data_IF_822699948877
#
_entry.id   IF_822699948877
#
_cell.length_a   1.000
_cell.length_b   1.000
_cell.length_c   1.000
_cell.angle_alpha   90.00
_cell.angle_beta   90.00
_cell.angle_gamma   90.00
#
_symmetry.space_group_name_H-M   'P 1'
#
loop_
_entity.id
_entity.type
_entity.pdbx_description
1 polymer ?
#
# COMPACT_ATOMS: atom_id res chain seq x y z
N UNK A 1 -27.20 -11.02 -4.39
CA UNK A 1 -27.69 -10.57 -2.85
C UNK A 1 -28.19 -12.33 -2.30
N UNK A 2 -27.96 -12.51 -1.30
CA UNK A 2 -28.52 -13.89 -0.68
C UNK A 2 -29.96 -13.53 -0.46
N UNK A 3 -30.72 -14.27 -0.45
CA UNK A 3 -32.20 -14.51 -0.22
C UNK A 3 -32.45 -13.84 1.45
N UNK A 4 -31.28 -13.98 2.08
CA UNK A 4 -31.17 -13.53 3.49
C UNK A 4 -31.35 -12.19 3.95
N UNK A 5 -30.39 -11.52 3.26
CA UNK A 5 -29.75 -10.04 2.78
C UNK A 5 -31.29 -9.45 2.54
N UNK A 6 -31.74 -9.48 1.38
CA UNK A 6 -32.64 -9.20 0.95
C UNK A 6 -34.09 -8.81 1.95
N UNK A 7 -34.29 -10.20 2.73
CA UNK A 7 -35.14 -10.50 3.37
C UNK A 7 -35.08 -8.99 4.71
N UNK A 8 -33.72 -9.31 5.01
CA UNK A 8 -33.61 -8.23 5.93
C UNK A 8 -33.86 -6.88 5.31
N UNK A 9 -33.44 -6.43 4.31
CA UNK A 9 -33.39 -5.42 3.94
C UNK A 9 -35.05 -4.64 3.87
N UNK A 10 -35.66 -5.57 3.20
CA UNK A 10 -37.35 -5.02 2.85
C UNK A 10 -37.72 -5.04 4.56
N UNK A 11 -37.64 -6.02 5.30
CA UNK A 11 -37.73 -6.61 6.65
C UNK A 11 -37.29 -5.20 7.68
N UNK A 12 -36.63 -4.62 7.05
CA UNK A 12 -35.91 -2.97 7.84
C UNK A 12 -36.85 -2.53 7.66
N UNK A 13 -36.94 -2.18 6.27
CA UNK A 13 -37.89 -0.48 5.53
C UNK A 13 -39.54 -0.93 6.08
N UNK A 14 -40.15 -2.10 6.24
CA UNK A 14 -41.23 -2.42 6.88
C UNK A 14 -41.54 -2.16 8.34
N UNK A 15 -40.15 -2.57 8.49
CA UNK A 15 -39.99 -2.07 10.41
C UNK A 15 -39.64 -0.61 10.70
N UNK A 16 -38.94 0.31 9.48
CA UNK A 16 -39.24 1.79 10.02
C UNK A 16 -40.15 2.50 9.56
N UNK A 17 -40.75 1.84 8.59
CA UNK A 17 -42.47 2.41 8.16
C UNK A 17 -43.06 2.47 9.19
N UNK A 18 -43.50 1.15 9.79
CA UNK A 18 -44.18 0.67 10.95
C UNK A 18 -43.62 1.80 12.09
N UNK A 19 -42.41 1.72 12.50
CA UNK A 19 -41.75 2.75 13.87
C UNK A 19 -42.65 4.59 13.83
N UNK A 20 -42.53 4.60 11.96
CA UNK A 20 -42.44 5.96 11.74
C UNK A 20 -44.30 5.65 12.04
N UNK A 21 -45.25 5.04 11.43
CA UNK A 21 -46.73 5.24 11.29
C UNK A 21 -46.97 5.41 12.46
N UNK A 22 -47.10 4.25 13.70
CA UNK A 22 -47.62 3.17 14.36
C UNK A 22 -46.58 3.65 15.86
N UNK A 23 -45.58 3.13 15.99
CA UNK A 23 -44.80 3.44 17.24
C UNK A 23 -44.62 5.14 17.55
N UNK A 24 -44.22 5.59 16.99
CA UNK A 24 -44.09 6.82 17.21
C UNK A 24 -45.07 7.69 17.62
N UNK A 25 -46.01 7.78 16.59
CA UNK A 25 -46.95 8.22 16.86
C UNK A 25 -48.19 8.07 18.62
N UNK A 26 -47.96 6.55 18.70
CA UNK A 26 -48.12 6.22 20.10
C UNK A 26 -47.55 6.11 21.42
N UNK A 27 -46.15 6.47 20.97
CA UNK A 27 -45.22 6.46 21.91
C UNK A 27 -45.03 8.12 22.25
N UNK A 28 -44.68 8.93 21.55
CA UNK A 28 -44.87 10.55 21.73
C UNK A 28 -46.48 10.99 22.22
N UNK A 29 -47.55 11.01 21.59
CA UNK A 29 -48.34 11.33 22.33
C UNK A 29 -49.02 10.68 24.02
N UNK A 30 -48.11 9.19 23.93
CA UNK A 30 -48.34 8.68 25.50
C UNK A 30 -47.42 9.48 26.58
N UNK A 31 -45.99 9.96 26.20
CA UNK A 31 -45.02 10.71 27.05
C UNK A 31 -44.93 11.81 26.81
N UNK A 32 -45.25 12.62 25.53
CA UNK A 32 -44.98 14.05 25.35
C UNK A 32 -46.90 14.50 25.31
N UNK A 33 -47.52 15.10 26.19
CA UNK A 33 -48.23 16.00 26.40
C UNK A 33 -48.96 16.89 25.37
N UNK A 34 -47.48 17.51 24.92
CA UNK A 34 -47.26 18.53 23.80
C UNK A 34 -47.50 17.82 22.52
N UNK A 35 -47.28 16.52 22.34
CA UNK A 35 -47.06 16.39 20.81
C UNK A 35 -48.56 16.46 20.32
N UNK A 36 -50.01 16.12 20.68
CA UNK A 36 -51.14 16.10 20.04
C UNK A 36 -51.31 17.75 19.72
N UNK A 37 -50.51 18.67 19.70
CA UNK A 37 -51.22 20.21 19.81
C UNK A 37 -49.84 20.75 18.49
N UNK A 38 -49.13 20.00 18.18
CA UNK A 38 -48.26 19.83 17.19
C UNK A 38 -48.86 20.28 15.74
N UNK A 39 -48.43 20.89 14.81
CA UNK A 39 -48.85 21.61 13.42
C UNK A 39 -48.56 20.15 12.71
N UNK A 40 -49.51 19.36 11.44
CA UNK A 40 -48.89 17.76 10.96
C UNK A 40 -47.44 17.79 10.50
N UNK A 41 -46.78 19.05 10.00
CA UNK A 41 -45.49 19.30 9.31
C UNK A 41 -44.36 19.21 10.63
N UNK A 42 -44.75 19.64 11.64
CA UNK A 42 -44.12 19.25 13.01
C UNK A 42 -43.77 18.17 13.83
N UNK A 43 -45.03 17.53 13.44
CA UNK A 43 -45.32 15.99 13.78
C UNK A 43 -44.72 14.63 12.82
N UNK A 44 -45.38 15.55 11.58
CA UNK A 44 -43.89 14.55 10.14
C UNK A 44 -42.46 14.52 10.78
N UNK A 45 -42.02 15.67 10.89
CA UNK A 45 -40.23 16.40 11.56
C UNK A 45 -40.11 15.23 13.16
N UNK A 46 -41.01 15.62 13.96
CA UNK A 46 -40.95 14.80 15.16
C UNK A 46 -40.53 13.50 15.16
N UNK A 47 -42.02 12.65 14.40
CA UNK A 47 -41.47 11.28 13.98
C UNK A 47 -40.34 10.55 13.23
N UNK A 48 -40.02 11.31 11.83
CA UNK A 48 -38.72 11.37 11.17
C UNK A 48 -37.42 11.41 12.42
N UNK A 49 -37.63 12.36 12.98
CA UNK A 49 -36.48 12.28 14.28
C UNK A 49 -36.01 11.43 15.18
N UNK A 50 -37.22 11.06 16.28
CA UNK A 50 -37.26 9.80 16.18
C UNK A 50 -37.19 8.54 15.89
N UNK A 51 -37.29 8.44 14.26
CA UNK A 51 -37.13 7.13 13.89
C UNK A 51 -35.50 6.89 13.38
N UNK A 52 -35.02 8.20 13.07
CA UNK A 52 -33.28 7.89 12.60
C UNK A 52 -32.80 7.71 13.95
N UNK A 53 -33.33 8.57 15.23
CA UNK A 53 -32.47 8.23 16.29
C UNK A 53 -32.81 6.79 16.56
N UNK A 54 -33.55 6.11 16.34
CA UNK A 54 -33.66 4.79 16.56
C UNK A 54 -32.91 3.80 15.94
N UNK A 55 -33.12 4.01 14.53
CA UNK A 55 -31.51 3.63 13.78
C UNK A 55 -30.70 3.81 14.05
N UNK A 56 -29.78 5.27 14.33
CA UNK A 56 -28.48 5.13 14.40
C UNK A 56 -28.39 4.41 16.05
N UNK A 57 -28.81 4.45 17.11
CA UNK A 57 -28.72 3.86 18.03
C UNK A 57 -28.72 2.16 17.90
N UNK A 58 -29.28 1.31 16.86
CA UNK A 58 -29.29 0.67 16.60
C UNK A 58 -28.09 0.10 15.85
N UNK A 59 -27.93 0.70 14.51
CA UNK A 59 -26.64 0.42 14.21
C UNK A 59 -25.21 1.09 14.54
N UNK A 60 -25.62 1.82 15.75
CA UNK A 60 -24.24 2.63 16.19
C UNK A 60 -23.80 1.33 17.71
N UNK A 61 -24.96 1.12 18.43
CA UNK A 61 -24.63 -0.23 18.72
C UNK A 61 -24.16 -1.61 18.39
N UNK A 62 -24.96 -1.93 17.22
CA UNK A 62 -24.16 -2.63 16.41
C UNK A 62 -22.62 -2.96 16.16
N UNK A 63 -22.72 -1.53 15.67
CA UNK A 63 -21.10 -1.41 15.42
C UNK A 63 -20.07 -1.26 16.41
N UNK A 64 -20.47 -1.46 17.12
CA UNK A 64 -19.29 -1.07 18.42
C UNK A 64 -18.99 -2.66 18.91
N UNK A 65 -20.30 -3.48 19.14
CA UNK A 65 -20.20 -4.95 19.03
C UNK A 65 -19.58 -5.33 18.01
N UNK A 66 -19.68 -4.94 16.84
CA UNK A 66 -18.73 -5.89 15.65
C UNK A 66 -17.39 -5.50 16.37
N UNK A 67 -16.90 -4.19 16.46
CA UNK A 67 -15.65 -4.20 16.80
C UNK A 67 -15.13 -4.42 17.80
N UNK A 68 -15.69 -4.87 19.24
CA UNK A 68 -15.41 -5.22 20.47
C UNK A 68 -14.89 -7.13 20.57
N UNK A 69 -16.15 -7.96 19.23
CA UNK A 69 -16.88 -9.25 19.61
C UNK A 69 -16.87 -10.18 18.16
N UNK A 70 -16.17 -9.21 16.82
CA UNK A 70 -16.27 -10.30 16.09
C UNK A 70 -15.04 -10.61 15.64
N UNK A 71 -14.16 -11.60 16.00
CA UNK A 71 -13.04 -12.06 15.84
C UNK A 71 -12.52 -12.37 14.19
N UNK A 72 -13.60 -12.83 13.87
CA UNK A 72 -13.44 -13.13 12.25
C UNK A 72 -13.29 -11.39 11.43
N UNK A 73 -13.85 -10.76 11.82
CA UNK A 73 -13.64 -9.21 11.16
C UNK A 73 -12.08 -8.87 11.88
N UNK A 74 -11.70 -8.78 13.37
CA UNK A 74 -11.04 -8.42 13.76
C UNK A 74 -9.44 -9.25 13.30
N UNK A 75 -9.34 -10.46 13.19
CA UNK A 75 -8.89 -10.86 12.58
C UNK A 75 -8.35 -10.94 11.05
N UNK A 76 -8.89 -10.53 10.33
CA UNK A 76 -8.83 -9.97 9.05
C UNK A 76 -9.77 -8.45 8.63
N UNK A 77 -9.59 -7.34 8.90
CA UNK A 77 -10.41 -6.30 8.51
C UNK A 77 -10.40 -6.19 7.31
N UNK A 78 -9.82 -6.50 6.31
CA UNK A 78 -10.26 -6.36 4.70
C UNK A 78 -10.57 -6.80 3.83
N UNK A 79 -10.61 -8.40 4.28
CA UNK A 79 -11.04 -9.62 3.74
C UNK A 79 -11.85 -10.32 4.25
N UNK A 80 -11.47 -10.31 5.30
CA UNK A 80 -12.37 -11.40 6.30
C UNK A 80 -14.19 -11.45 6.30
N UNK A 81 -14.83 -12.42 6.45
CA UNK A 81 -15.79 -12.77 6.27
C UNK A 81 -17.25 -11.88 7.08
N UNK A 82 -17.74 -10.70 6.36
CA UNK A 82 -18.18 -9.84 7.34
C UNK A 82 -19.66 -10.25 7.44
N UNK A 83 -20.14 -10.87 7.47
CA UNK A 83 -21.18 -11.92 8.10
C UNK A 83 -22.78 -10.52 9.03
N UNK A 84 -21.70 -10.36 10.17
CA UNK A 84 -22.91 -9.21 11.33
C UNK A 84 -22.50 -7.78 10.29
N UNK A 85 -21.63 -7.51 9.96
CA UNK A 85 -21.17 -6.48 8.61
C UNK A 85 -22.32 -6.31 8.01
N UNK A 86 -22.44 -7.25 7.06
CA UNK A 86 -23.51 -7.30 6.11
C UNK A 86 -25.17 -7.25 6.68
N UNK A 87 -25.24 -7.81 7.50
CA UNK A 87 -26.30 -7.47 8.48
C UNK A 87 -26.64 -6.57 9.16
N UNK A 88 -25.70 -5.59 9.49
CA UNK A 88 -25.77 -4.61 9.90
C UNK A 88 -25.83 -3.25 8.78
N UNK A 89 -25.07 -3.69 7.92
CA UNK A 89 -25.03 -2.45 6.38
C UNK A 89 -27.02 -3.16 5.78
N UNK A 90 -27.14 -4.14 5.43
CA UNK A 90 -28.56 -4.50 5.00
C UNK A 90 -29.50 -3.60 6.37
N UNK A 91 -29.24 -3.64 7.28
CA UNK A 91 -30.66 -2.60 8.45
C UNK A 91 -30.91 -1.56 7.78
N UNK A 92 -29.12 -0.75 7.59
CA UNK A 92 -28.87 0.11 7.11
C UNK A 92 -29.48 0.98 5.74
N UNK A 93 -29.22 0.13 4.91
CA UNK A 93 -29.84 0.44 3.83
C UNK A 93 -31.60 -0.19 3.51
N UNK A 94 -32.30 -0.53 4.70
CA UNK A 94 -33.77 -0.68 4.63
C UNK A 94 -34.20 0.03 5.41
N UNK A 95 -33.45 1.22 6.27
CA UNK A 95 -33.68 2.53 6.88
C UNK A 95 -33.36 3.41 5.69
N UNK A 96 -32.13 3.58 5.06
CA UNK A 96 -32.29 4.05 3.96
C UNK A 96 -33.39 4.55 2.69
N UNK A 97 -33.47 3.40 2.39
CA UNK A 97 -34.65 3.14 1.47
C UNK A 97 -36.44 4.01 2.01
N UNK A 98 -36.69 3.56 2.97
CA UNK A 98 -38.11 3.99 4.25
C UNK A 98 -37.36 6.05 3.54
N UNK A 99 -36.02 6.12 4.46
CA UNK A 99 -36.01 7.49 4.81
C UNK A 99 -36.44 8.17 3.25
N UNK A 100 -35.43 8.19 2.38
CA UNK A 100 -35.67 8.64 1.09
C UNK A 100 -37.25 8.57 0.19
N UNK A 101 -37.89 7.00 0.65
CA UNK A 101 -39.56 7.63 0.52
C UNK A 101 -40.43 8.44 1.32
N UNK A 102 -40.06 8.38 2.21
CA UNK A 102 -40.18 9.84 3.59
C UNK A 102 -40.22 11.17 2.98
N UNK A 103 -38.75 10.99 2.47
CA UNK A 103 -37.82 12.66 2.13
C UNK A 103 -39.34 12.88 0.40
N UNK A 104 -38.99 11.93 -0.50
CA UNK A 104 -39.94 12.20 -1.41
C UNK A 104 -41.13 12.35 -1.01
N UNK A 105 -41.89 11.70 -0.52
CA UNK A 105 -43.27 12.69 0.32
C UNK A 105 -43.33 13.15 0.38
N UNK A 106 -42.55 13.95 1.65
CA UNK A 106 -42.90 14.97 2.21
C UNK A 106 -42.15 16.38 1.65
N UNK A 107 -41.49 16.03 0.63
CA UNK A 107 -41.07 17.13 -0.03
C UNK A 107 -40.86 18.70 0.51
N UNK A 108 -42.74 19.40 0.74
CA UNK A 108 -42.25 20.14 0.62
C UNK A 108 -42.07 20.77 2.51
N UNK A 109 -42.00 19.65 3.46
CA UNK A 109 -41.66 19.76 4.13
C UNK A 109 -39.96 19.33 4.61
N UNK A 110 -39.73 18.42 4.20
CA UNK A 110 -37.99 18.12 4.47
C UNK A 110 -37.46 17.95 3.11
N UNK A 111 -37.43 18.41 1.81
CA UNK A 111 -37.12 18.08 0.42
C UNK A 111 -35.67 18.54 0.73
N UNK A 112 -34.33 17.86 0.55
CA UNK A 112 -33.21 18.76 0.70
C UNK A 112 -32.49 17.29 -0.27
N UNK A 113 -32.10 18.26 -1.76
CA UNK A 113 -31.46 17.68 -2.83
C UNK A 113 -30.12 16.98 -2.22
N UNK A 114 -29.64 18.14 -1.31
CA UNK A 114 -28.00 16.60 -0.74
C UNK A 114 -28.25 15.68 -0.23
N UNK A 115 -29.24 15.87 1.11
CA UNK A 115 -29.84 14.58 1.54
C UNK A 115 -30.21 13.41 0.63
N UNK A 116 -30.73 13.55 -1.02
CA UNK A 116 -31.33 12.97 -1.14
C UNK A 116 -29.55 12.03 -2.38
N UNK A 117 -29.15 12.78 -2.49
CA UNK A 117 -27.44 12.75 -3.14
C UNK A 117 -26.69 11.78 -2.40
N UNK A 118 -26.99 12.21 -0.79
CA UNK A 118 -26.43 11.49 -0.33
C UNK A 118 -26.46 10.23 0.17
N UNK A 119 -28.08 9.98 0.31
CA UNK A 119 -28.29 8.20 0.07
C UNK A 119 -28.35 7.70 -0.77
N UNK A 120 -28.41 8.12 -1.97
CA UNK A 120 -28.37 7.28 -3.09
C UNK A 120 -27.02 6.75 -3.23
N UNK A 121 -25.86 7.96 -2.63
CA UNK A 121 -24.57 7.68 -2.90
C UNK A 121 -23.64 6.37 -1.87
N UNK A 122 -25.15 6.11 -0.35
CA UNK A 122 -24.81 5.83 0.68
C UNK A 122 -24.88 4.40 -0.38
N UNK A 123 -26.41 4.14 -0.66
CA UNK A 123 -27.30 3.18 -0.69
C UNK A 123 -26.31 2.42 -1.93
N UNK A 124 -25.58 3.26 -3.01
CA UNK A 124 -24.73 2.71 -4.13
C UNK A 124 -23.50 2.12 -3.14
N UNK A 125 -23.17 2.66 -2.23
CA UNK A 125 -21.88 2.25 -1.74
C UNK A 125 -22.17 0.60 -1.04
N UNK A 126 -23.06 0.54 -0.02
CA UNK A 126 -23.59 -0.79 0.36
C UNK A 126 -24.39 -1.64 -0.33
N UNK A 127 -24.99 -1.32 -1.71
CA UNK A 127 -25.26 -1.94 -2.49
C UNK A 127 -23.76 -2.65 -2.93
N UNK A 128 -23.14 -2.13 -3.33
CA UNK A 128 -22.06 -3.11 -3.51
C UNK A 128 -21.03 -3.92 -2.36
N UNK A 129 -21.37 -3.56 -1.46
CA UNK A 129 -21.23 -4.99 -0.36
C UNK A 129 -21.46 -5.96 -0.19
N UNK A 130 -23.00 -5.68 -0.01
CA UNK A 130 -24.39 -6.62 -0.18
C UNK A 130 -24.42 -6.83 -1.62
N UNK A 131 -24.02 -6.98 -2.49
CA UNK A 131 -24.09 -7.66 -3.92
C UNK A 131 -22.75 -8.45 -4.48
N UNK A 132 -21.38 -7.78 -3.66
CA UNK A 132 -20.40 -8.42 -3.94
C UNK A 132 -20.62 -10.26 -3.63
N UNK A 133 -20.47 -10.75 -4.31
CA UNK A 133 -20.37 -12.11 -4.73
C UNK A 133 -18.97 -12.64 -4.81
N UNK A 134 -18.34 -13.01 -3.10
CA UNK A 134 -17.09 -13.01 -3.28
C UNK A 134 -16.82 -14.41 -3.79
N UNK A 135 -18.01 -15.59 -4.46
CA UNK A 135 -17.87 -16.70 -4.51
C UNK A 135 -18.50 -16.48 -6.27
N UNK A 136 -17.73 -17.39 -7.35
CA UNK A 136 -18.22 -17.16 -8.50
C UNK A 136 -18.44 -18.73 -8.77
N UNK A 137 -19.57 -19.01 -9.70
CA UNK A 137 -19.81 -19.90 -10.67
C UNK A 137 -18.71 -20.15 -11.75
N UNK A 138 -18.63 -19.44 -12.02
CA UNK A 138 -18.33 -19.20 -13.57
C UNK A 138 -16.88 -19.40 -13.06
N UNK A 139 -15.75 -18.67 -12.42
CA UNK A 139 -14.69 -19.33 -11.66
C UNK A 139 -14.67 -20.87 -10.90
N UNK A 140 -15.64 -21.18 -10.42
CA UNK A 140 -15.31 -22.58 -10.38
C UNK A 140 -15.49 -23.41 -11.69
N UNK A 141 -16.19 -23.12 -12.48
CA UNK A 141 -15.89 -24.08 -13.41
C UNK A 141 -14.66 -23.81 -14.67
N UNK A 142 -14.00 -22.35 -14.37
CA UNK A 142 -12.35 -22.23 -14.78
C UNK A 142 -11.49 -22.66 -14.05
N UNK A 143 -11.98 -22.92 -13.04
CA UNK A 143 -11.07 -23.93 -11.99
C UNK A 143 -10.81 -25.09 -11.99
N UNK A 144 -12.25 -25.73 -12.53
CA UNK A 144 -12.45 -27.45 -12.83
C UNK A 144 -11.90 -27.32 -13.74
N UNK A 145 -11.81 -26.71 -14.90
CA UNK A 145 -10.79 -27.07 -16.24
C UNK A 145 -9.42 -27.22 -15.94
N UNK A 146 -9.27 -26.00 -15.19
CA UNK A 146 -8.26 -26.08 -14.92
C UNK A 146 -7.34 -26.62 -14.19
N UNK A 147 -7.48 -27.36 -13.14
CA UNK A 147 -7.37 -28.27 -12.01
C UNK A 147 -7.51 -29.97 -13.14
N UNK A 148 -8.42 -30.23 -13.87
CA UNK A 148 -8.35 -31.27 -14.81
C UNK A 148 -7.43 -31.37 -16.12
N UNK A 149 -7.12 -30.13 -16.32
CA UNK A 149 -5.87 -30.02 -17.21
C UNK A 149 -4.44 -30.28 -16.42
N UNK A 150 -4.23 -29.85 -15.36
CA UNK A 150 -3.07 -29.74 -14.48
C UNK A 150 -3.33 -31.18 -14.24
N UNK A 151 -3.94 -31.62 -13.16
CA UNK A 151 -4.24 -33.10 -12.95
C UNK A 151 -4.21 -34.35 -13.96
N UNK A 152 -4.79 -33.92 -14.98
CA UNK A 152 -5.33 -35.06 -15.98
C UNK A 152 -6.49 -36.33 -15.55
N UNK A 153 -6.95 -35.73 -14.09
CA UNK A 153 -8.20 -36.19 -13.53
C UNK A 153 -9.49 -35.49 -13.58
N UNK A 154 -10.55 -36.50 -13.89
CA UNK A 154 -12.18 -35.85 -14.26
C UNK A 154 -12.28 -35.59 -13.07
N UNK A 155 -13.09 -34.15 -12.69
CA UNK A 155 -13.56 -33.76 -11.64
C UNK A 155 -15.41 -34.31 -11.90
N UNK A 156 -16.23 -34.51 -10.70
CA UNK A 156 -17.34 -34.57 -11.24
C UNK A 156 -18.21 -33.65 -10.64
N UNK A 157 -19.39 -33.39 -10.82
CA UNK A 157 -20.35 -32.16 -9.88
C UNK A 157 -20.72 -33.22 -8.82
N UNK A 158 -20.69 -32.46 -7.57
CA UNK A 158 -20.51 -30.98 -6.92
C UNK A 158 -19.02 -30.66 -7.01
N UNK A 159 -18.57 -29.73 -7.89
CA UNK A 159 -16.81 -29.37 -7.71
C UNK A 159 -16.15 -29.82 -6.78
N UNK A 160 -16.89 -29.03 -5.01
CA UNK A 160 -16.14 -28.78 -3.86
C UNK A 160 -16.20 -30.09 -3.34
N UNK A 161 -17.14 -31.17 -3.15
CA UNK A 161 -16.87 -32.14 -2.70
C UNK A 161 -16.37 -33.45 -3.16
N UNK A 162 -15.61 -33.13 -4.73
CA UNK A 162 -14.91 -33.94 -4.82
C UNK A 162 -13.30 -33.50 -4.66
N UNK A 163 -13.66 -32.18 -3.93
CA UNK A 163 -11.76 -31.75 -3.60
C UNK A 163 -11.54 -32.11 -2.01
N UNK A 164 -12.87 -32.41 -1.43
CA UNK A 164 -12.66 -32.70 0.18
C UNK A 164 -11.91 -33.80 0.81
N UNK A 165 -11.66 -34.92 0.07
CA UNK A 165 -10.91 -35.95 0.26
C UNK A 165 -9.02 -35.60 0.43
N UNK A 166 -9.10 -34.03 -0.27
CA UNK A 166 -7.83 -33.27 -0.31
C UNK A 166 -6.67 -34.16 -1.42
N UNK A 167 -7.27 -35.56 -1.86
CA UNK A 167 -6.26 -35.96 -2.84
C UNK A 167 -6.26 -35.41 -3.92
N UNK A 168 -7.00 -35.07 -4.75
CA UNK A 168 -7.04 -33.86 -6.16
C UNK A 168 -5.79 -32.89 -5.78
N UNK A 169 -6.13 -32.44 -4.43
CA UNK A 169 -5.40 -31.32 -3.67
C UNK A 169 -3.90 -31.46 -3.80
N UNK A 170 -3.46 -32.58 -3.45
CA UNK A 170 -2.31 -33.15 -3.07
C UNK A 170 -1.66 -33.40 -4.03
N UNK A 171 -2.51 -34.21 -5.19
CA UNK A 171 -1.53 -34.27 -6.65
C UNK A 171 -1.78 -32.78 -7.16
N UNK A 172 -2.48 -32.26 -6.97
CA UNK A 172 -2.03 -30.76 -7.81
C UNK A 172 -1.02 -30.26 -7.75
N UNK A 173 -0.64 -29.98 -6.35
CA UNK A 173 0.68 -29.47 -6.29
C UNK A 173 2.00 -30.37 -6.16
N UNK A 174 1.51 -31.78 -6.43
CA UNK A 174 2.67 -32.61 -6.57
C UNK A 174 3.02 -32.57 -7.80
N UNK A 175 2.08 -32.35 -9.05
CA UNK A 175 2.09 -31.57 -10.86
C UNK A 175 2.81 -30.64 -10.80
N UNK A 176 2.35 -29.43 -9.83
CA UNK A 176 3.01 -28.02 -10.14
C UNK A 176 4.33 -28.03 -9.71
N UNK A 177 4.76 -28.50 -8.15
CA UNK A 177 5.78 -28.83 -7.86
C UNK A 177 6.23 -30.48 -7.16
N UNK A 178 7.09 -31.19 -7.81
CA UNK A 178 7.19 -32.75 -7.47
C UNK A 178 7.96 -32.66 -6.11
N UNK A 179 7.47 -33.65 -5.23
CA UNK A 179 7.90 -33.70 -3.99
C UNK A 179 7.45 -32.98 -3.12
N UNK A 180 5.75 -31.98 -3.50
CA UNK A 180 5.41 -31.13 -2.33
C UNK A 180 4.76 -31.86 -1.02
N UNK A 181 3.90 -32.81 -1.30
CA UNK A 181 3.25 -33.83 -0.53
C UNK A 181 3.78 -35.50 -0.91
N UNK A 182 4.39 -35.91 0.65
CA UNK A 182 5.14 -37.46 0.34
C UNK A 182 4.26 -38.69 0.24
N UNK A 183 3.27 -38.05 1.01
CA UNK A 183 2.08 -39.12 1.13
C UNK A 183 1.07 -38.82 1.20
N UNK A 184 -0.05 -39.41 0.17
CA UNK A 184 -1.64 -39.01 0.75
C UNK A 184 -2.50 -39.83 0.62
N UNK A 185 -3.22 -40.00 1.62
CA UNK A 185 -4.01 -41.37 2.34
C UNK A 185 -5.06 -40.94 1.52
N UNK A 186 -5.62 -42.64 0.67
CA UNK A 186 -6.76 -42.42 0.06
C UNK A 186 -8.56 -43.46 0.62
N UNK A 187 -7.75 -43.36 2.08
CA UNK A 187 -8.96 -43.50 2.94
C UNK A 187 -9.91 -42.98 3.63
N UNK A 188 -11.43 -43.39 3.52
CA UNK A 188 -12.26 -42.77 3.89
C UNK A 188 -12.23 -41.76 5.04
N UNK A 189 -11.55 -42.19 6.27
CA UNK A 189 -11.93 -41.40 7.37
C UNK A 189 -11.76 -40.00 7.53
N UNK A 190 -12.67 -39.60 8.39
CA UNK A 190 -12.82 -37.88 8.17
C UNK A 190 -10.64 -37.79 8.61
N UNK A 191 -10.28 -37.76 9.72
CA UNK A 191 -8.89 -37.55 9.72
C UNK A 191 -7.79 -37.63 8.62
N UNK A 192 -7.94 -37.97 7.73
CA UNK A 192 -6.75 -38.79 6.54
C UNK A 192 -7.32 -37.84 5.20
N UNK A 193 -8.66 -37.22 5.26
CA UNK A 193 -8.96 -36.09 4.22
C UNK A 193 -8.52 -34.74 4.83
N UNK A 194 -9.03 -34.78 6.67
CA UNK A 194 -8.18 -33.32 7.04
C UNK A 194 -6.77 -33.24 6.84
N UNK A 195 -5.73 -34.05 7.15
CA UNK A 195 -4.56 -34.23 6.78
C UNK A 195 -4.09 -34.07 5.35
N UNK A 196 -4.74 -34.30 4.30
CA UNK A 196 -4.08 -34.52 2.89
C UNK A 196 -4.56 -32.99 2.35
N UNK A 197 -5.77 -32.00 3.03
CA UNK A 197 -5.72 -31.35 3.32
C UNK A 197 -4.79 -30.17 4.10
N UNK A 198 -4.50 -30.28 5.07
CA UNK A 198 -3.31 -29.93 5.71
C UNK A 198 -2.08 -29.63 5.27
N UNK A 199 -1.78 -31.37 4.54
CA UNK A 199 -0.49 -31.43 3.76
C UNK A 199 -0.61 -30.37 2.85
N UNK A 200 -1.58 -30.31 1.75
CA UNK A 200 -1.59 -29.33 0.45
C UNK A 200 -1.72 -27.92 1.18
N UNK A 201 -2.73 -27.51 1.99
CA UNK A 201 -2.19 -26.08 2.52
C UNK A 201 -0.94 -25.65 3.06
N UNK A 202 -0.25 -26.49 3.58
CA UNK A 202 1.39 -26.05 3.78
C UNK A 202 2.43 -26.69 2.92
N UNK A 203 2.19 -27.63 1.83
CA UNK A 203 2.68 -27.48 0.44
C UNK A 203 2.56 -26.23 -0.61
N UNK A 204 1.41 -25.48 -0.65
CA UNK A 204 1.04 -24.02 -1.24
C UNK A 204 1.76 -22.53 -0.34
N UNK A 205 1.77 -23.26 0.91
CA UNK A 205 2.32 -21.96 1.48
C UNK A 205 4.53 -22.13 1.22
N UNK A 206 4.53 -23.18 1.12
CA UNK A 206 6.23 -23.20 0.94
C UNK A 206 6.23 -22.66 -1.15
N UNK A 207 4.96 -23.21 -1.39
CA UNK A 207 5.02 -23.07 -3.03
C UNK A 207 5.10 -21.12 -3.52
N UNK A 208 5.15 -20.33 -2.00
CA UNK A 208 4.97 -19.18 -2.24
C UNK A 208 3.50 -18.20 -2.46
N UNK A 209 2.55 -19.29 -1.81
CA UNK A 209 1.23 -18.40 -1.52
C UNK A 209 1.44 -17.50 0.39
N UNK A 210 0.74 -16.64 0.06
CA UNK A 210 0.73 -15.51 1.20
C UNK A 210 0.18 -15.87 2.53
N UNK A 211 0.49 -16.41 3.92
CA UNK A 211 -0.90 -16.63 4.73
C UNK A 211 -1.91 -16.20 4.73
N UNK A 212 -2.67 -15.15 4.34
CA UNK A 212 -3.72 -14.40 4.28
C UNK A 212 -4.42 -14.93 2.64
N UNK A 213 -4.11 -15.47 2.01
CA UNK A 213 -4.62 -15.96 0.97
C UNK A 213 -4.72 -17.18 0.86
N UNK A 214 -4.81 -18.02 1.98
CA UNK A 214 -4.52 -19.28 2.31
C UNK A 214 -5.92 -19.49 2.76
N UNK A 215 -6.46 -21.09 2.70
CA UNK A 215 -8.18 -21.78 3.64
C UNK A 215 -7.80 -22.05 4.73
N UNK A 216 -8.13 -22.69 5.50
CA UNK A 216 -8.26 -23.71 6.80
C UNK A 216 -8.55 -25.14 6.01
N UNK A 217 -8.52 -26.18 6.52
CA UNK A 217 -8.56 -27.23 6.41
C UNK A 217 -10.32 -27.72 6.49
N UNK A 218 -10.72 -26.95 7.61
CA UNK A 218 -12.20 -27.15 7.96
C UNK A 218 -13.28 -26.44 6.75
N UNK A 219 -12.45 -25.12 6.38
CA UNK A 219 -13.62 -24.56 5.44
C UNK A 219 -13.90 -25.15 4.08
N UNK A 220 -12.68 -26.31 3.44
CA UNK A 220 -13.20 -26.87 3.07
C UNK A 220 -14.01 -28.46 3.14
N UNK A 221 -13.52 -28.89 4.48
CA UNK A 221 -14.12 -30.18 4.54
C UNK A 221 -15.69 -30.47 5.52
N UNK A 222 -15.96 -29.08 6.27
CA UNK A 222 -17.28 -29.18 7.41
C UNK A 222 -17.99 -27.88 5.82
N UNK A 223 -17.19 -27.30 4.80
CA UNK A 223 -18.39 -26.46 4.32
C UNK A 223 -18.25 -25.12 4.61
N UNK A 224 -17.72 -24.67 5.63
CA UNK A 224 -17.59 -23.75 6.30
C UNK A 224 -17.18 -22.71 5.61
N UNK A 225 -16.13 -22.00 3.99
CA UNK A 225 -15.90 -20.96 3.55
C UNK A 225 -15.24 -21.63 2.13
N UNK A 226 -16.29 -21.98 1.29
CA UNK A 226 -15.68 -22.44 0.11
C UNK A 226 -15.17 -21.44 -0.81
N UNK A 227 -15.72 -19.71 -0.13
CA UNK A 227 -15.07 -18.62 -1.13
C UNK A 227 -13.57 -18.50 -0.96
N UNK A 228 -13.16 -19.03 0.40
CA UNK A 228 -12.03 -18.86 0.70
C UNK A 228 -11.17 -20.08 -0.28
N UNK A 229 -12.07 -21.12 -0.47
CA UNK A 229 -11.30 -22.15 -0.76
C UNK A 229 -10.75 -21.73 -2.52
N UNK A 230 -12.07 -21.12 -3.18
CA UNK A 230 -11.93 -21.12 -4.48
C UNK A 230 -10.78 -19.40 -4.81
N UNK A 231 -10.81 -18.76 -3.79
CA UNK A 231 -9.76 -17.41 -3.67
C UNK A 231 -8.08 -18.24 -3.90
N UNK A 232 -8.29 -18.95 -3.09
CA UNK A 232 -6.71 -19.68 -2.58
C UNK A 232 -6.45 -20.44 -3.87
N UNK A 233 -7.41 -20.88 -4.74
CA UNK A 233 -6.75 -21.57 -5.31
C UNK A 233 -6.50 -21.09 -7.18
N UNK A 234 -7.53 -20.05 -7.12
CA UNK A 234 -7.34 -18.47 -7.92
C UNK A 234 -6.02 -18.03 -7.39
N UNK A 235 -5.12 -17.91 -6.78
CA UNK A 235 -4.17 -17.51 -6.23
C UNK A 235 -3.30 -18.34 -6.61
N UNK A 236 -3.39 -19.50 -6.19
CA UNK A 236 -2.10 -20.35 -6.84
C UNK A 236 -2.09 -20.37 -8.30
N UNK A 237 -3.12 -20.41 -9.09
CA UNK A 237 -3.14 -21.05 -10.30
C UNK A 237 -2.32 -19.57 -11.24
N UNK A 238 -2.54 -18.54 -10.97
CA UNK A 238 -1.92 -17.23 -10.71
C UNK A 238 -0.16 -17.49 -10.55
N UNK A 239 -0.16 -17.99 -9.44
CA UNK A 239 1.19 -17.97 -8.95
C UNK A 239 2.50 -19.17 -9.67
N UNK A 240 1.61 -20.02 -9.94
CA UNK A 240 2.09 -20.89 -11.27
C UNK A 240 2.53 -20.94 -12.33
N UNK A 241 1.53 -19.73 -13.09
CA UNK A 241 1.75 -18.83 -14.02
C UNK A 241 2.70 -18.16 -14.32
N UNK A 242 2.82 -17.32 -13.19
CA UNK A 242 4.16 -16.22 -12.81
C UNK A 242 6.10 -17.56 -12.69
N UNK A 243 5.43 -18.75 -12.49
CA UNK A 243 6.63 -19.33 -12.66
C UNK A 243 6.79 -20.63 -13.48
N UNK A 244 6.03 -20.01 -14.71
CA UNK A 244 6.08 -20.53 -16.26
C UNK A 244 5.53 -21.60 -16.37
N UNK A 245 4.52 -22.00 -15.10
CA UNK A 245 3.48 -23.26 -15.49
C UNK A 245 2.74 -22.54 -16.56
N UNK A 246 2.56 -23.67 -17.92
CA UNK A 246 1.53 -23.02 -18.83
C UNK A 246 0.56 -24.42 -19.03
N UNK A 247 -0.54 -23.80 -18.32
CA UNK A 247 -1.81 -24.71 -18.52
C UNK A 247 -3.11 -24.44 -19.88
N UNK A 248 -3.56 -25.53 -20.83
CA UNK A 248 -4.43 -24.97 -21.78
C UNK A 248 -5.52 -23.74 -21.47
N UNK A 249 -6.19 -24.02 -20.14
CA UNK A 249 -6.65 -23.24 -19.54
C UNK A 249 -6.11 -22.14 -19.06
N UNK A 250 -5.93 -21.05 -19.18
CA UNK A 250 -5.10 -19.79 -18.25
C UNK A 250 -6.21 -19.24 -17.46
N UNK A 251 -6.05 -18.87 -16.22
CA UNK A 251 -6.78 -18.45 -15.10
C UNK A 251 -6.16 -16.50 -15.39
N UNK A 252 -6.93 -15.78 -15.39
CA UNK A 252 -6.35 -14.26 -16.08
C UNK A 252 -5.90 -13.78 -15.44
N UNK A 253 -5.09 -14.17 -13.96
CA UNK A 253 -3.98 -13.36 -13.07
C UNK A 253 -3.02 -13.60 -13.80
N UNK A 254 -2.48 -12.63 -14.20
CA UNK A 254 -0.70 -12.49 -14.35
C UNK A 254 0.25 -12.02 -13.18
N UNK A 255 0.51 -12.44 -12.36
CA UNK A 255 1.27 -11.98 -11.48
C UNK A 255 2.29 -11.01 -12.10
N UNK A 256 2.85 -10.27 -11.65
CA UNK A 256 4.13 -9.38 -12.05
C UNK A 256 5.07 -9.77 -11.26
N UNK A 257 6.00 -10.45 -11.94
CA UNK A 257 7.35 -11.19 -11.04
C UNK A 257 8.32 -9.74 -10.74
N UNK A 258 8.63 -9.60 -9.67
CA UNK A 258 9.74 -8.28 -9.22
C UNK A 258 11.06 -8.99 -9.99
N UNK A 259 11.26 -8.18 -11.40
CA UNK A 259 12.50 -8.32 -11.96
C UNK A 259 13.22 -7.07 -11.05
N UNK A 260 14.17 -7.79 -10.29
CA UNK A 260 15.64 -7.15 -9.96
C UNK A 260 16.49 -6.69 -10.93
N UNK A 261 16.39 -5.61 -11.34
CA UNK A 261 17.09 -5.22 -12.50
C UNK A 261 19.08 -4.77 -11.55
N UNK A 262 19.51 -5.63 -12.10
CA UNK A 262 20.95 -5.77 -11.78
C UNK A 262 21.94 -4.76 -12.93
N UNK A 263 22.41 -3.85 -12.07
CA UNK A 263 22.31 -2.81 -12.89
C UNK A 263 24.22 -3.09 -13.27
N UNK A 264 24.70 -2.92 -13.78
CA UNK A 264 26.49 -3.18 -14.27
C UNK A 264 27.45 -2.01 -13.20
N UNK A 265 28.13 -2.32 -12.46
CA UNK A 265 28.78 -1.33 -11.32
C UNK A 265 28.85 0.11 -12.06
N UNK A 266 29.39 -0.17 -13.25
CA UNK A 266 30.48 1.20 -13.62
C UNK A 266 28.96 2.03 -14.15
N UNK A 267 27.51 1.84 -15.07
CA UNK A 267 26.36 2.13 -15.07
C UNK A 267 25.63 2.75 -13.37
N UNK A 268 25.92 2.05 -12.15
CA UNK A 268 25.54 2.63 -10.64
C UNK A 268 26.62 3.95 -10.74
N UNK A 269 27.67 3.70 -10.95
CA UNK A 269 28.97 4.99 -10.67
C UNK A 269 28.74 6.06 -11.20
N UNK A 270 27.87 6.12 -12.47
CA UNK A 270 27.59 7.17 -13.38
C UNK A 270 26.40 7.90 -13.03
N UNK A 271 25.09 6.56 -12.41
CA UNK A 271 24.20 7.56 -12.11
C UNK A 271 24.30 7.88 -10.62
N UNK A 272 25.60 7.73 -9.96
CA UNK A 272 25.89 8.65 -8.86
C UNK A 272 26.45 10.23 -9.32
N UNK A 273 26.71 10.46 -10.41
CA UNK A 273 26.60 11.50 -10.83
C UNK A 273 25.73 12.26 -11.38
N UNK A 274 24.12 11.83 -11.54
CA UNK A 274 23.12 12.65 -12.00
C UNK A 274 22.44 13.25 -10.46
N UNK A 275 22.71 14.68 -10.03
CA UNK A 275 22.24 15.13 -9.55
C UNK A 275 20.85 15.84 -9.88
N UNK A 276 19.51 15.48 -8.58
CA UNK A 276 18.73 15.97 -8.92
C UNK A 276 18.25 17.12 -8.94
N UNK A 277 17.34 18.27 -10.07
CA UNK A 277 17.00 19.29 -9.96
C UNK A 277 16.80 19.77 -8.43
N UNK A 278 15.73 19.13 -7.43
CA UNK A 278 15.86 19.60 -6.63
C UNK A 278 17.06 19.63 -5.00
N UNK A 279 18.09 18.69 -5.42
CA UNK A 279 19.16 19.13 -4.25
C UNK A 279 19.95 20.03 -4.91
N UNK A 280 19.79 21.21 -5.72
CA UNK A 280 20.87 21.99 -6.59
C UNK A 280 20.39 23.09 -6.81
N UNK A 281 19.06 24.04 -6.01
CA UNK A 281 18.62 25.29 -6.83
C UNK A 281 19.20 26.24 -5.79
N UNK A 282 19.77 27.05 -6.10
CA UNK A 282 20.24 28.54 -5.25
C UNK A 282 19.05 29.60 -5.38
N UNK A 283 18.01 29.25 -6.46
CA UNK A 283 17.60 30.39 -6.98
C UNK A 283 17.10 31.58 -5.83
N UNK A 284 16.74 31.10 -5.02
CA UNK A 284 15.68 32.24 -3.52
C UNK A 284 16.76 32.31 -2.63
N UNK A 285 18.34 32.04 -2.38
CA UNK A 285 19.43 32.64 -1.66
C UNK A 285 20.05 33.84 -1.88
N UNK A 286 19.62 34.89 -1.07
CA UNK A 286 20.70 36.35 -1.55
C UNK A 286 21.51 36.63 -0.32
N UNK A 287 22.37 37.20 -0.55
CA UNK A 287 23.12 38.17 0.58
C UNK A 287 22.86 39.39 0.62
N UNK A 288 22.46 39.84 -0.17
CA UNK A 288 22.69 41.09 -0.40
C UNK A 288 21.78 41.95 1.29
N UNK A 289 22.55 42.40 1.53
CA UNK A 289 22.14 43.06 2.84
C UNK A 289 22.82 43.23 4.33
N UNK A 290 23.83 41.97 4.03
CA UNK A 290 24.82 41.52 5.55
C UNK A 290 25.80 42.47 5.66
N UNK A 291 25.83 42.70 6.78
CA UNK A 291 27.08 43.80 7.21
C UNK A 291 28.42 42.88 7.94
N UNK A 292 29.30 43.88 7.84
CA UNK A 292 30.60 43.74 8.29
C UNK A 292 31.22 41.57 8.67
N UNK A 293 30.59 41.42 9.09
CA UNK A 293 30.68 39.72 10.10
C UNK A 293 30.02 38.90 9.75
N UNK A 294 30.39 38.27 8.37
CA UNK A 294 29.22 37.45 7.81
C UNK A 294 29.66 36.05 8.62
N UNK A 295 28.65 35.18 9.65
CA UNK A 295 29.40 33.95 10.15
C UNK A 295 30.11 32.80 9.16
N UNK A 296 30.77 32.37 10.02
CA UNK A 296 31.37 30.96 8.80
C UNK A 296 30.15 30.29 8.61
N UNK A 297 29.97 29.46 7.42
CA UNK A 297 28.76 28.13 7.18
C UNK A 297 30.14 27.18 8.00
N UNK A 298 29.73 26.96 8.88
CA UNK A 298 30.54 25.43 9.68
C UNK A 298 30.28 24.40 8.73
N UNK A 299 31.41 23.67 7.82
CA UNK A 299 31.64 22.45 7.16
C UNK A 299 31.82 21.29 8.34
N UNK A 300 30.95 20.45 8.54
CA UNK A 300 30.81 19.47 9.11
C UNK A 300 32.00 19.11 10.18
N UNK A 301 31.92 19.09 11.52
CA UNK A 301 32.54 19.32 12.39
C UNK A 301 32.13 17.54 13.04
N UNK A 302 33.36 16.85 12.95
CA UNK A 302 32.96 15.40 13.76
C UNK A 302 32.88 15.40 14.78
N UNK A 303 33.46 16.09 15.69
CA UNK A 303 33.02 16.41 17.54
C UNK A 303 31.54 16.62 17.91
N UNK A 304 30.66 17.26 16.53
CA UNK A 304 29.73 18.04 17.27
C UNK A 304 28.50 17.41 17.07
N UNK A 305 28.93 15.76 17.24
CA UNK A 305 27.33 14.91 17.50
C UNK A 305 26.38 14.92 16.02
N UNK A 306 26.80 15.45 15.13
CA UNK A 306 25.96 14.93 13.83
C UNK A 306 26.00 14.27 13.04
N UNK A 307 25.15 13.06 12.73
CA UNK A 307 25.20 11.51 12.25
C UNK A 307 26.66 11.72 11.04
N UNK A 308 27.18 11.06 10.84
CA UNK A 308 27.86 10.59 9.33
C UNK A 308 27.51 11.06 8.14
N UNK A 309 27.51 11.98 7.33
CA UNK A 309 27.04 12.38 5.90
C UNK A 309 27.04 10.30 5.48
N UNK A 310 26.07 10.30 4.90
CA UNK A 310 25.97 8.60 4.52
C UNK A 310 26.86 8.73 3.04
N UNK A 311 27.74 9.86 2.37
CA UNK A 311 28.26 10.08 1.05
C UNK A 311 29.97 10.86 1.56
N UNK A 312 31.22 10.48 1.79
CA UNK A 312 31.91 11.13 1.83
C UNK A 312 32.93 11.46 0.03
N UNK A 313 32.23 10.47 -0.79
CA UNK A 313 33.25 11.07 -2.14
C UNK A 313 32.43 12.28 -2.79
N UNK A 314 31.22 12.69 -2.42
CA UNK A 314 30.51 13.59 -3.78
C UNK A 314 30.30 14.75 -3.18
N UNK A 315 31.47 15.77 -3.60
CA UNK A 315 31.24 17.59 -3.22
C UNK A 315 30.40 17.82 -4.38
N UNK A 316 29.22 18.35 -3.13
CA UNK A 316 27.92 18.39 -4.24
C UNK A 316 28.39 19.48 -4.42
N UNK A 317 27.65 20.20 -6.19
CA UNK A 317 27.65 21.52 -6.86
C UNK A 317 27.14 22.76 -6.01
N UNK A 318 26.73 22.27 -4.83
CA UNK A 318 26.32 23.21 -3.68
C UNK A 318 27.85 24.12 -3.05
N UNK A 319 28.41 23.51 -3.50
CA UNK A 319 29.90 23.41 -2.67
C UNK A 319 30.87 24.92 -3.50
N UNK A 320 30.63 24.37 -5.02
CA UNK A 320 31.42 24.75 -6.22
C UNK A 320 30.69 26.26 -6.87
N UNK A 321 29.62 26.67 -6.93
CA UNK A 321 28.88 26.85 -8.11
C UNK A 321 28.47 29.06 -7.29
N UNK A 322 29.32 29.82 -7.81
CA UNK A 322 29.01 31.51 -8.17
C UNK A 322 27.68 31.83 -8.69
N UNK A 323 27.49 31.28 -9.58
CA UNK A 323 26.60 31.59 -10.71
C UNK A 323 25.15 32.56 -9.77
N UNK A 324 24.76 32.46 -8.46
CA UNK A 324 24.10 33.24 -7.82
C UNK A 324 24.53 34.41 -6.46
N UNK A 325 25.76 34.23 -6.33
CA UNK A 325 26.35 34.66 -4.96
C UNK A 325 27.26 36.34 -5.46
N UNK A 326 26.02 36.98 -6.05
CA UNK A 326 26.94 38.37 -6.31
C UNK A 326 27.58 38.79 -4.86
N UNK A 327 29.01 39.24 -4.85
CA UNK A 327 29.31 39.98 -3.49
C UNK A 327 29.44 41.74 -3.86
N UNK A 328 28.50 41.99 -5.28
CA UNK A 328 29.09 43.51 -4.96
C UNK A 328 27.92 44.48 -3.57
N UNK A 329 28.72 45.13 -3.27
CA UNK A 329 28.33 45.94 -1.99
C UNK A 329 28.28 45.65 -0.98
N UNK A 330 30.02 45.02 -0.98
CA UNK A 330 30.12 44.18 0.19
C UNK A 330 31.95 45.43 0.91
N UNK A 331 31.43 45.72 2.36
CA UNK A 331 32.42 46.72 2.50
C UNK A 331 33.39 46.22 3.74
N UNK A 332 34.82 46.11 3.20
CA UNK A 332 35.93 45.82 3.68
C UNK A 332 35.96 44.29 4.52
N UNK A 333 37.38 43.78 5.17
CA UNK A 333 38.28 42.94 4.69
C UNK A 333 37.48 41.20 4.53
N UNK A 334 37.46 40.48 3.27
CA UNK A 334 37.06 39.41 2.94
C UNK A 334 38.19 38.26 3.38
N UNK A 335 37.40 37.20 4.19
CA UNK A 335 38.45 36.45 4.72
C UNK A 335 38.44 35.11 3.35
N UNK A 336 39.54 34.50 3.62
CA UNK A 336 40.15 33.67 2.81
C UNK A 336 39.47 32.17 2.83
N UNK A 337 38.78 31.73 1.35
CA UNK A 337 37.77 30.85 1.35
C UNK A 337 39.16 29.66 1.29
N UNK A 338 39.31 28.87 2.43
CA UNK A 338 40.09 27.52 2.24
C UNK A 338 39.46 26.20 1.58
N UNK A 339 39.59 25.83 0.38
CA UNK A 339 39.15 24.80 -0.21
C UNK A 339 39.62 23.54 0.25
N UNK A 340 41.14 23.79 0.78
CA UNK A 340 41.47 22.12 1.52
C UNK A 340 42.53 22.68 2.15
N UNK A 341 42.48 21.83 3.31
CA UNK A 341 43.34 22.17 4.77
C UNK A 341 43.65 20.64 5.16
N UNK A 342 45.12 20.29 4.82
CA UNK A 342 45.71 19.05 5.60
C UNK A 342 45.78 18.82 7.23
N UNK A 343 45.50 19.71 7.66
CA UNK A 343 45.32 19.13 9.46
C UNK A 343 43.80 18.80 9.48
N UNK A 344 43.23 18.67 8.64
CA UNK A 344 41.61 18.53 8.82
C UNK A 344 41.13 16.70 8.63
N UNK A 345 42.90 16.29 8.42
CA UNK A 345 42.63 14.53 7.98
C UNK A 345 41.52 14.45 6.69
N UNK A 346 40.94 15.20 6.05
CA UNK A 346 40.17 15.11 4.63
C UNK A 346 41.29 14.32 3.44
N UNK A 347 40.52 13.49 2.75
CA UNK A 347 40.86 12.69 1.76
C UNK A 347 41.61 13.58 0.13
N UNK A 348 43.04 13.21 -0.06
CA UNK A 348 43.11 13.68 -1.24
C UNK A 348 42.61 13.65 -2.63
N UNK A 349 42.00 15.21 -3.28
CA UNK A 349 41.30 15.07 -4.06
C UNK A 349 41.18 14.01 -5.40
N UNK A 350 40.66 13.65 -5.87
CA UNK A 350 40.68 12.63 -7.35
C UNK A 350 40.79 13.93 -8.03
N UNK A 351 41.75 13.65 -8.97
CA UNK A 351 42.65 14.67 -10.19
C UNK A 351 41.52 14.22 -11.69
N UNK A 352 40.79 13.35 -11.50
CA UNK A 352 40.25 13.02 -12.75
C UNK A 352 38.97 13.53 -13.43
N UNK A 353 38.30 14.65 -12.77
CA UNK A 353 37.67 15.71 -13.11
C UNK A 353 37.45 16.97 -12.23
N UNK A 354 38.15 17.81 -13.27
CA UNK A 354 38.76 19.20 -12.49
C UNK A 354 37.41 19.90 -12.16
N UNK A 355 36.99 20.58 -11.18
CA UNK A 355 35.80 21.24 -10.80
C UNK A 355 35.94 22.51 -11.45
N UNK A 356 34.92 23.26 -11.80
CA UNK A 356 34.78 24.58 -12.92
C UNK A 356 35.49 25.46 -11.73
N UNK A 357 35.42 25.57 -10.70
CA UNK A 357 36.46 26.58 -9.91
C UNK A 357 37.63 25.99 -9.65
N UNK A 358 38.41 25.52 -9.82
CA UNK A 358 39.85 25.17 -9.84
C UNK A 358 40.20 25.58 -11.16
N UNK A 359 39.72 25.65 -11.99
CA UNK A 359 39.98 25.97 -13.56
C UNK A 359 39.66 27.20 -14.95
N UNK A 360 38.79 27.75 -13.90
CA UNK A 360 38.89 29.38 -15.11
C UNK A 360 37.93 30.22 -14.36
N UNK A 361 39.29 31.61 -14.84
CA UNK A 361 39.42 33.09 -14.07
C UNK A 361 38.18 33.61 -14.84
N UNK A 362 37.42 32.99 -15.83
CA UNK A 362 36.82 33.79 -16.36
C UNK A 362 34.99 34.32 -15.55
N UNK A 363 34.73 34.02 -14.81
CA UNK A 363 33.02 33.93 -14.21
C UNK A 363 33.17 34.66 -12.83
N UNK A 364 34.11 35.17 -12.18
CA UNK A 364 33.87 36.13 -10.96
C UNK A 364 34.97 37.28 -11.53
N UNK A 365 33.91 39.00 -11.24
CA UNK A 365 34.67 39.80 -11.45
C UNK A 365 34.65 40.59 -10.13
N UNK A 366 35.98 41.29 -9.75
CA UNK A 366 36.43 42.14 -9.15
C UNK A 366 36.00 43.26 -8.75
N UNK A 367 35.36 43.84 -10.08
CA UNK A 367 34.87 45.24 -10.42
C UNK A 367 33.78 45.40 -9.03
N UNK A 368 33.95 46.67 -7.72
CA UNK A 368 33.51 47.34 -6.82
C UNK A 368 34.12 46.72 -5.94
N UNK A 369 35.65 46.22 -5.36
CA UNK A 369 35.99 45.93 -4.44
C UNK A 369 36.73 47.10 -3.98
N UNK A 370 36.49 47.75 -2.66
CA UNK A 370 37.37 48.63 -1.97
C UNK A 370 38.87 48.62 -1.46
N UNK A 371 39.60 48.63 -1.86
CA UNK A 371 41.62 48.73 -1.21
C UNK A 371 42.29 47.36 -1.61
N UNK A 372 41.86 46.56 -1.00
CA UNK A 372 42.45 45.21 -1.00
C UNK A 372 41.92 44.12 -0.93
N UNK A 373 41.81 43.20 -2.11
CA UNK A 373 41.90 41.99 -2.06
C UNK A 373 43.02 40.82 -1.85
N UNK A 374 42.62 39.53 -1.29
CA UNK A 374 43.76 38.93 -1.26
C UNK A 374 43.81 37.64 -2.67
N UNK A 375 44.75 37.41 -2.72
CA UNK A 375 45.12 36.41 -4.13
C UNK A 375 44.37 34.82 -3.74
N UNK A 376 43.68 34.58 -4.62
CA UNK A 376 42.77 33.02 -4.87
C UNK A 376 43.98 32.64 -5.31
N UNK A 377 44.12 31.09 -4.47
CA UNK A 377 44.51 29.73 -4.81
C UNK A 377 43.99 28.98 -6.04
N UNK A 378 44.97 28.98 -6.93
CA UNK A 378 44.71 28.55 -8.79
C UNK A 378 45.64 26.88 -8.26
N UNK A 379 45.07 26.20 -8.84
CA UNK A 379 45.40 24.61 -9.24
C UNK A 379 47.53 24.58 -8.96
N UNK A 380 48.04 23.91 -7.70
CA UNK A 380 49.17 24.16 -7.43
C UNK A 380 49.82 22.37 -7.38
N UNK A 381 50.81 22.09 -7.95
CA UNK A 381 50.90 20.60 -8.03
C UNK A 381 51.35 20.13 -6.47
N UNK A 382 51.60 21.40 -5.68
CA UNK A 382 51.99 20.50 -4.46
C UNK A 382 51.57 19.99 -3.01
N UNK A 383 49.85 20.17 -4.03
CA UNK A 383 48.61 19.82 -3.27
C UNK A 383 47.28 19.24 -3.61
N UNK A 384 47.53 18.58 -5.05
CA UNK A 384 46.89 17.56 -5.81
C UNK A 384 48.03 16.40 -6.20
N UNK A 385 47.30 15.05 -6.33
CA UNK A 385 47.95 13.83 -6.63
C UNK A 385 48.58 13.92 -8.16
N UNK A 386 49.29 12.76 -8.26
CA UNK A 386 50.64 12.97 -9.92
C UNK A 386 49.37 12.14 -10.47
N UNK A 387 48.99 12.14 -11.37
CA UNK A 387 48.27 11.22 -12.39
C UNK A 387 48.47 9.58 -12.41
N UNK A 388 49.67 9.21 -11.96
CA UNK A 388 50.20 7.52 -12.22
C UNK A 388 50.73 6.83 -11.18
N UNK A 389 50.29 7.74 -9.84
CA UNK A 389 50.13 6.86 -8.53
C UNK A 389 49.17 5.94 -8.40
N UNK A 390 48.75 4.74 -8.57
CA UNK A 390 47.66 3.71 -8.08
C UNK A 390 47.95 3.65 -6.51
N UNK A 391 46.26 3.87 -6.25
CA UNK A 391 46.27 3.68 -4.63
C UNK A 391 45.75 1.96 -4.46
N UNK A 392 46.63 1.25 -4.04
CA UNK A 392 46.34 -0.20 -3.50
C UNK A 392 45.92 -0.24 -2.41
N UNK A 393 44.46 -0.63 -2.02
CA UNK A 393 43.73 -1.17 -1.00
C UNK A 393 43.97 -2.29 -0.54
N UNK A 394 45.09 -2.57 0.03
CA UNK A 394 45.42 -4.15 0.84
C UNK A 394 44.88 -5.07 0.74
N UNK A 395 45.24 -6.67 0.10
CA UNK A 395 44.57 -7.67 -0.02
C UNK A 395 44.28 -9.07 1.40
N UNK A 396 43.19 -9.51 0.84
CA UNK A 396 43.34 -11.05 1.03
C UNK A 396 41.95 -11.68 1.32
N UNK A 397 41.55 -12.74 0.34
CA UNK A 397 41.97 -13.99 0.18
C UNK A 397 41.10 -14.64 -1.23
N UNK A 398 41.89 -15.22 -1.92
CA UNK A 398 41.40 -15.88 -3.20
C UNK A 398 40.54 -17.24 -3.18
N UNK A 399 39.94 -17.38 -3.64
CA UNK A 399 39.53 -18.59 -4.24
C UNK A 399 39.11 -18.67 -5.88
N UNK A 400 39.57 -19.75 -6.20
CA UNK A 400 39.88 -19.48 -7.93
C UNK A 400 38.83 -19.78 -8.63
N UNK A 401 38.78 -19.66 -10.06
CA UNK A 401 37.68 -20.01 -10.75
C UNK A 401 37.86 -19.60 -12.39
N UNK A 402 38.34 -19.41 -13.24
CA UNK A 402 39.37 -19.33 -14.07
C UNK A 402 39.71 -20.12 -15.14
N UNK A 403 39.38 -21.12 -15.62
CA UNK A 403 40.37 -22.21 -17.05
C UNK A 403 39.00 -22.91 -18.35
N UNK A 404 39.59 -21.43 -19.38
CA UNK A 404 39.33 -21.85 -20.61
C UNK A 404 40.71 -21.30 -21.26
N UNK A 405 41.32 -22.56 -21.94
CA UNK A 405 42.21 -22.68 -22.54
C UNK A 405 41.64 -21.92 -24.13
N UNK A 406 42.33 -20.97 -24.64
CA UNK A 406 43.04 -21.53 -25.90
C UNK A 406 44.34 -20.58 -25.95
#
# INVERSE_FOLDING_TARGET
METRELTVVAGSFVGFQLLFSVASPLFSSTFTPGYGRLPSNKLTEWNSRLVSTVHALIVGLFCLYILWFDDSVNADPVWGEPGLVKLNVAITCGYLLYDLVLLATNWSTMGDSFFVCHHLAALYAYGYVLLAQKYDPQKEEELRLWIQDVTGKKIADPFMENLKDGVILCELINTLQPGSVRKINTSPQNWHQLENIGNFVRAITVYGMKPYDLFEANDLFENTNYTQVQSTLITLAGIAQSKGFHSKHDMGVKYATAHQRRFAPDMLKEGRNVIGLQMGTNKLASQKGMTSYGTRRHLYDPRGGMENPLDQSTISLQMGTNKGANQSGMTAPGTRRHIYDKSLGLEECDTSTVSLQMGTNKMASQQGMTTYGLPRQVYDNKYCSNPDEFINNGERAEFDGTMYYD
#
